data_IF_073061580945
#
_entry.id   IF_073061580945
#
_cell.length_a   1.000
_cell.length_b   1.000
_cell.length_c   1.000
_cell.angle_alpha   90.00
_cell.angle_beta   90.00
_cell.angle_gamma   90.00
#
_symmetry.space_group_name_H-M   'P 1'
#
loop_
_entity.id
_entity.type
_entity.pdbx_description
1 polymer ?
#
# COMPACT_ATOMS: atom_id res chain seq x y z
N UNK A 1 -11.10 28.05 44.95
CA UNK A 1 -9.81 27.64 43.62
C UNK A 1 -10.56 26.00 43.19
N UNK A 2 -10.68 26.48 41.65
CA UNK A 2 -11.27 25.40 40.97
C UNK A 2 -10.50 24.52 40.93
N UNK A 3 -10.77 23.00 41.49
CA UNK A 3 -10.71 21.65 40.57
C UNK A 3 -10.91 21.44 39.46
N UNK A 4 -9.99 21.55 38.35
CA UNK A 4 -9.73 21.25 37.04
C UNK A 4 -10.58 19.83 36.94
N UNK A 5 -11.61 19.46 36.11
CA UNK A 5 -11.88 17.97 36.07
C UNK A 5 -11.10 16.97 35.15
N UNK A 6 -10.07 16.16 35.15
CA UNK A 6 -9.09 15.57 34.72
C UNK A 6 -10.32 14.96 33.70
N UNK A 7 -10.00 15.48 32.19
CA UNK A 7 -10.43 15.04 31.03
C UNK A 7 -10.04 13.51 30.61
N UNK A 8 -11.05 12.87 30.27
CA UNK A 8 -10.71 11.60 30.09
C UNK A 8 -10.29 11.48 29.05
N UNK A 9 -9.21 10.34 28.84
CA UNK A 9 -8.71 10.08 27.44
C UNK A 9 -9.60 8.98 26.96
N UNK A 10 -10.27 9.31 26.09
CA UNK A 10 -10.73 8.35 25.17
C UNK A 10 -9.78 7.49 24.14
N UNK A 11 -9.11 6.28 25.17
CA UNK A 11 -8.69 5.17 24.52
C UNK A 11 -9.66 4.25 24.07
N UNK A 12 -9.88 4.80 22.29
CA UNK A 12 -10.90 3.94 21.58
C UNK A 12 -9.79 3.31 20.79
N UNK A 13 -10.04 2.19 21.69
CA UNK A 13 -9.32 0.45 21.33
C UNK A 13 -10.21 0.70 19.70
N UNK A 14 -8.69 0.51 19.06
CA UNK A 14 -9.22 0.12 17.45
C UNK A 14 -9.87 -1.17 17.89
N UNK A 15 -11.28 -1.80 17.41
CA UNK A 15 -11.37 -3.17 17.23
C UNK A 15 -10.54 -3.86 16.31
N UNK A 16 -10.21 -4.90 16.69
CA UNK A 16 -9.69 -5.71 15.54
C UNK A 16 -10.40 -5.59 14.55
N UNK A 17 -9.73 -5.25 13.53
CA UNK A 17 -10.28 -6.05 12.20
C UNK A 17 -10.14 -7.39 11.64
N UNK A 18 -11.34 -8.13 11.48
CA UNK A 18 -12.30 -9.10 11.44
C UNK A 18 -12.61 -9.31 9.86
N UNK A 19 -11.83 -10.44 9.58
CA UNK A 19 -11.70 -10.54 8.16
C UNK A 19 -12.73 -12.22 8.38
N UNK A 20 -13.87 -12.20 7.54
CA UNK A 20 -14.42 -13.44 6.89
C UNK A 20 -14.23 -14.38 5.80
N UNK A 21 -13.76 -15.24 5.23
CA UNK A 21 -13.66 -15.68 3.92
C UNK A 21 -14.50 -17.07 4.13
N UNK A 22 -14.46 -17.81 2.54
CA UNK A 22 -14.56 -18.98 2.38
C UNK A 22 -13.62 -19.99 2.96
N UNK A 23 -13.99 -21.27 3.41
CA UNK A 23 -12.67 -22.44 3.67
C UNK A 23 -12.42 -22.51 2.85
N UNK A 24 -12.58 -22.43 1.42
CA UNK A 24 -11.84 -22.95 -0.16
C UNK A 24 -10.46 -22.12 0.01
N UNK A 25 -10.85 -21.06 0.41
CA UNK A 25 -10.06 -19.58 -0.01
C UNK A 25 -8.68 -20.38 0.47
N UNK A 26 -8.26 -20.56 1.23
CA UNK A 26 -6.64 -20.86 1.38
C UNK A 26 -6.39 -22.08 0.87
N UNK A 27 -6.91 -22.80 0.59
CA UNK A 27 -6.59 -24.15 -0.27
C UNK A 27 -6.51 -23.69 -1.50
N UNK A 28 -7.21 -22.95 -2.31
CA UNK A 28 -7.01 -21.80 -3.58
C UNK A 28 -5.78 -21.00 -3.66
N UNK A 29 -5.31 -20.78 -2.92
CA UNK A 29 -4.25 -20.11 -2.59
C UNK A 29 -2.64 -20.74 -2.20
N UNK A 30 -2.82 -21.60 -1.63
CA UNK A 30 -2.07 -23.33 -1.74
C UNK A 30 -1.59 -23.71 -3.12
N UNK A 31 -3.15 -23.58 -3.99
CA UNK A 31 -2.78 -24.40 -5.15
C UNK A 31 -2.37 -23.77 -5.98
N UNK A 32 -2.76 -22.61 -5.95
CA UNK A 32 -2.04 -21.48 -7.04
C UNK A 32 -0.45 -21.15 -6.57
N UNK A 33 -0.26 -21.17 -5.23
CA UNK A 33 1.23 -21.10 -4.54
C UNK A 33 1.28 -19.46 -4.74
N UNK A 34 0.28 -18.55 -4.22
CA UNK A 34 -0.18 -16.96 -4.16
C UNK A 34 -0.47 -16.80 -2.66
N UNK A 35 -0.17 -15.42 -2.87
CA UNK A 35 -0.86 -14.55 -1.87
C UNK A 35 -1.34 -13.41 -2.48
N UNK A 36 -2.42 -12.46 -2.03
CA UNK A 36 -3.56 -11.43 -2.43
C UNK A 36 -3.20 -10.52 -1.53
N UNK A 37 -2.87 -9.40 -2.55
CA UNK A 37 -2.88 -8.09 -2.14
C UNK A 37 -4.31 -7.20 -2.25
N UNK A 38 -4.71 -6.20 -1.10
CA UNK A 38 -6.13 -5.93 -1.41
C UNK A 38 -5.78 -4.31 -1.10
N UNK A 39 -6.10 -3.24 -1.50
CA UNK A 39 -6.08 -2.07 -1.50
C UNK A 39 -7.24 -1.81 -0.54
N UNK A 40 -7.61 -1.00 0.24
CA UNK A 40 -9.26 -0.58 1.09
C UNK A 40 -8.62 1.21 0.78
N UNK A 41 -9.63 1.77 0.32
CA UNK A 41 -10.19 3.24 -0.21
C UNK A 41 -10.50 4.17 1.64
N UNK A 42 -11.69 3.82 1.73
CA UNK A 42 -12.06 4.00 3.12
C UNK A 42 -11.58 3.21 4.24
N UNK A 43 -11.38 2.32 4.49
CA UNK A 43 -10.43 1.58 5.55
C UNK A 43 -8.99 2.14 6.13
N UNK A 44 -8.67 2.74 4.53
CA UNK A 44 -7.05 2.82 4.76
C UNK A 44 -6.09 1.98 5.15
N UNK A 45 -6.14 1.09 4.69
CA UNK A 45 -5.28 -0.20 4.75
C UNK A 45 -4.86 -1.22 3.04
N UNK A 46 -3.93 -1.84 3.49
CA UNK A 46 -3.48 -2.59 2.81
C UNK A 46 -3.28 -3.85 3.15
N UNK A 47 -4.56 -4.40 2.62
CA UNK A 47 -4.46 -6.10 3.63
C UNK A 47 -3.52 -7.45 2.70
N UNK A 48 -2.90 -7.98 3.37
CA UNK A 48 -2.43 -9.31 2.89
C UNK A 48 -2.89 -10.44 3.15
N UNK A 49 -3.15 -10.86 2.27
CA UNK A 49 -3.90 -12.58 2.55
C UNK A 49 -2.98 -13.49 2.03
N UNK A 50 -2.52 -14.71 2.82
CA UNK A 50 -1.99 -15.84 2.20
C UNK A 50 -2.03 -16.91 3.46
N UNK A 51 -2.22 -17.94 2.51
CA UNK A 51 -2.46 -19.41 2.87
C UNK A 51 -1.28 -19.61 4.09
N UNK A 52 -1.81 -20.40 5.21
CA UNK A 52 -0.73 -20.58 6.70
C UNK A 52 -1.13 -21.70 7.11
N UNK A 53 -0.60 -22.87 6.34
CA UNK A 53 -0.80 -24.12 6.86
C UNK A 53 -2.23 -24.51 6.52
N UNK A 54 -3.59 -24.07 6.20
CA UNK A 54 -4.50 -23.87 5.61
C UNK A 54 -5.30 -23.51 6.26
N UNK A 55 -4.84 -22.44 7.74
CA UNK A 55 -5.34 -20.99 8.04
C UNK A 55 -5.08 -19.98 7.42
N UNK A 56 -6.42 -19.17 7.07
CA UNK A 56 -6.18 -17.79 6.34
C UNK A 56 -5.30 -16.74 7.37
N UNK A 57 -4.07 -16.55 6.68
CA UNK A 57 -3.39 -15.52 7.04
C UNK A 57 -3.76 -13.99 7.48
N UNK A 58 -4.32 -12.91 7.56
CA UNK A 58 -4.67 -11.82 7.15
C UNK A 58 -3.65 -10.31 7.98
N UNK A 59 -2.83 -9.87 7.41
CA UNK A 59 -2.38 -9.30 7.18
C UNK A 59 -2.50 -7.72 7.47
N UNK A 60 -2.53 -6.52 8.31
CA UNK A 60 -3.20 -5.36 7.54
C UNK A 60 -1.80 -4.08 8.00
N UNK A 61 -2.05 -3.49 7.16
CA UNK A 61 -0.66 -2.15 7.02
C UNK A 61 -1.93 -0.84 6.57
N UNK A 62 -1.57 0.06 7.53
CA UNK A 62 -2.21 1.34 7.56
C UNK A 62 -1.67 2.42 6.65
N UNK A 63 -2.25 2.56 5.37
CA UNK A 63 -1.82 3.50 4.72
C UNK A 63 -3.30 4.55 3.87
N UNK A 64 -2.77 5.90 3.75
CA UNK A 64 -3.90 6.82 3.27
C UNK A 64 -4.11 6.71 2.35
N UNK A 65 -5.92 6.39 2.21
CA UNK A 65 -6.76 6.12 0.28
C UNK A 65 -5.60 5.31 -0.03
N UNK A 66 -4.99 4.08 0.23
CA UNK A 66 -4.42 3.43 -1.03
C UNK A 66 -5.56 2.63 -2.01
N UNK A 67 -4.50 3.62 -3.60
CA UNK A 67 -5.94 2.91 -4.14
C UNK A 67 -4.93 2.24 -5.40
N UNK A 68 -3.49 2.38 -6.05
CA UNK A 68 -3.13 1.37 -6.74
C UNK A 68 -2.39 0.74 -6.39
N UNK A 69 -1.37 -0.63 -7.00
CA UNK A 69 -0.64 -1.35 -6.54
C UNK A 69 0.29 -1.92 -7.87
N UNK A 70 1.27 -2.23 -7.68
CA UNK A 70 2.36 -2.86 -8.83
C UNK A 70 3.09 -3.84 -7.84
N UNK A 71 3.64 -4.57 -8.74
CA UNK A 71 4.34 -5.27 -8.11
C UNK A 71 5.55 -6.04 -9.50
N UNK A 72 6.44 -6.24 -9.55
CA UNK A 72 7.82 -6.78 -10.41
C UNK A 72 8.61 -7.16 -9.16
N UNK A 73 9.77 -8.24 -9.54
CA UNK A 73 10.56 -8.51 -9.48
C UNK A 73 10.80 -8.52 -7.67
N UNK A 74 10.15 -9.19 -7.29
CA UNK A 74 10.16 -8.57 -5.23
C UNK A 74 10.12 -6.86 -4.81
N UNK A 75 9.82 -5.94 -5.96
CA UNK A 75 9.07 -4.82 -5.51
C UNK A 75 7.54 -4.38 -5.35
N UNK A 76 7.43 -4.16 -4.18
CA UNK A 76 5.89 -4.06 -4.37
C UNK A 76 5.73 -2.14 -4.19
N UNK A 77 4.85 -1.56 -4.84
CA UNK A 77 4.30 -0.10 -5.10
C UNK A 77 3.14 -0.20 -4.33
N UNK A 78 2.85 0.81 -3.78
CA UNK A 78 1.20 1.77 -3.25
C UNK A 78 0.95 2.89 -3.84
N UNK A 79 0.46 3.26 -4.73
CA UNK A 79 -0.49 4.61 -4.66
C UNK A 79 -1.31 5.04 -3.60
N UNK A 80 -0.84 5.82 -2.71
CA UNK A 80 -1.94 6.80 -2.11
C UNK A 80 -2.39 8.06 -2.50
N UNK A 81 -3.24 8.67 -1.20
CA UNK A 81 -3.56 10.02 -1.84
C UNK A 81 -2.71 11.02 -2.29
N UNK A 82 -1.46 11.12 -1.27
CA UNK A 82 -0.29 12.42 -1.49
C UNK A 82 0.81 11.67 -2.08
N UNK A 83 1.45 10.25 -1.95
CA UNK A 83 2.47 9.73 -2.08
C UNK A 83 2.25 8.43 -2.55
N UNK A 84 3.55 7.44 -3.23
CA UNK A 84 3.70 6.23 -3.62
C UNK A 84 4.79 5.53 -2.17
N UNK A 85 4.22 4.49 -1.88
CA UNK A 85 5.11 3.92 -1.16
C UNK A 85 5.94 2.76 -1.60
N UNK A 86 6.79 2.48 -2.05
CA UNK A 86 7.86 1.27 -2.66
C UNK A 86 8.23 0.39 -1.22
N UNK A 87 7.58 -0.92 -1.27
CA UNK A 87 8.62 -1.89 -0.60
C UNK A 87 9.22 -2.81 -1.59
N UNK A 88 10.91 -3.25 -0.72
CA UNK A 88 11.25 -4.34 -1.57
C UNK A 88 11.26 -5.69 -0.92
N UNK A 89 11.40 -6.98 -1.14
CA UNK A 89 11.33 -8.62 -0.98
C UNK A 89 12.80 -8.62 0.17
N UNK A 90 12.72 -8.82 1.11
CA UNK A 90 14.25 -9.27 1.76
C UNK A 90 14.13 -10.58 2.22
N UNK A 91 14.06 -11.77 1.57
CA UNK A 91 13.88 -13.08 2.03
C UNK A 91 14.72 -13.04 3.32
N UNK A 92 16.02 -12.65 3.31
CA UNK A 92 17.24 -13.11 4.74
C UNK A 92 16.03 -12.84 6.02
N UNK A 93 15.60 -11.69 5.98
CA UNK A 93 14.73 -11.31 6.68
C UNK A 93 13.61 -12.54 7.62
N UNK A 94 12.95 -13.34 6.52
CA UNK A 94 12.34 -14.57 6.86
C UNK A 94 12.54 -15.23 7.46
N UNK A 95 13.55 -16.02 7.82
CA UNK A 95 14.53 -16.90 9.16
C UNK A 95 14.30 -15.77 10.81
N UNK A 96 14.65 -14.80 10.45
CA UNK A 96 14.41 -13.85 12.05
C UNK A 96 13.09 -13.72 12.33
N UNK A 97 12.45 -13.52 11.63
CA UNK A 97 10.98 -13.48 11.76
C UNK A 97 9.95 -14.62 11.86
N UNK A 98 10.14 -15.91 11.43
CA UNK A 98 9.92 -17.50 12.28
C UNK A 98 10.67 -17.67 13.12
N UNK A 99 11.95 -17.43 13.85
CA UNK A 99 12.44 -17.52 14.43
C UNK A 99 12.06 -16.70 16.22
N UNK A 100 11.54 -15.41 16.03
CA UNK A 100 11.04 -14.57 16.96
C UNK A 100 10.07 -14.63 17.50
N UNK A 101 10.44 -14.94 19.06
CA UNK A 101 9.47 -14.92 20.13
C UNK A 101 8.50 -13.65 20.25
N UNK A 102 8.39 -12.96 19.49
CA UNK A 102 7.62 -11.86 19.16
C UNK A 102 6.81 -11.56 18.53
N UNK A 103 7.15 -12.85 17.37
CA UNK A 103 6.10 -13.23 16.21
C UNK A 103 6.63 -14.60 16.09
N UNK A 104 5.17 -15.12 16.94
CA UNK A 104 5.21 -16.81 17.00
C UNK A 104 4.93 -17.03 15.34
N UNK A 105 5.39 -17.81 15.03
CA UNK A 105 5.12 -18.36 13.60
C UNK A 105 4.06 -19.52 13.88
N UNK A 106 3.22 -19.37 12.96
CA UNK A 106 2.58 -20.30 12.29
C UNK A 106 3.00 -21.41 11.78
N UNK A 107 2.83 -22.43 11.27
CA UNK A 107 3.02 -24.38 11.10
C UNK A 107 3.93 -23.33 9.45
N UNK A 108 3.48 -22.45 8.74
CA UNK A 108 3.91 -22.13 7.20
C UNK A 108 4.90 -21.23 7.81
N UNK A 109 6.56 -21.61 6.85
CA UNK A 109 7.25 -20.26 6.91
C UNK A 109 6.63 -18.78 6.17
N UNK A 110 7.73 -18.20 6.39
CA UNK A 110 7.97 -17.19 5.78
C UNK A 110 8.26 -17.04 4.37
N UNK A 111 8.12 -16.61 2.90
CA UNK A 111 8.75 -17.25 1.93
C UNK A 111 9.26 -15.51 1.21
N UNK A 112 8.53 -14.41 1.93
CA UNK A 112 8.85 -12.89 1.22
C UNK A 112 8.79 -11.99 2.82
N UNK A 113 9.62 -11.43 2.32
CA UNK A 113 9.97 -9.75 3.29
C UNK A 113 9.51 -8.88 2.74
N UNK A 114 8.50 -7.82 2.68
CA UNK A 114 8.10 -6.60 2.19
C UNK A 114 8.79 -5.43 2.92
N UNK A 115 10.08 -4.81 3.19
CA UNK A 115 10.08 -3.36 3.57
C UNK A 115 10.02 -2.56 3.06
N UNK A 116 9.35 -1.44 3.76
CA UNK A 116 9.23 -0.06 3.17
C UNK A 116 10.98 0.45 2.87
N UNK A 117 11.23 0.92 1.71
CA UNK A 117 12.43 1.49 0.90
C UNK A 117 12.22 3.03 0.28
N UNK A 118 11.37 3.26 -0.04
CA UNK A 118 11.03 4.43 -0.66
C UNK A 118 9.67 5.00 -0.24
N UNK A 119 9.59 6.19 0.16
CA UNK A 119 8.18 7.04 -0.18
C UNK A 119 8.66 8.24 -0.94
N UNK A 120 7.14 8.63 -2.32
CA UNK A 120 7.56 9.60 -2.89
C UNK A 120 6.68 10.62 -2.92
N UNK A 121 6.70 11.56 -2.30
CA UNK A 121 5.26 12.62 -2.93
C UNK A 121 5.00 12.95 -4.08
N UNK A 122 3.49 12.36 -4.29
CA UNK A 122 2.62 12.93 -5.85
C UNK A 122 2.42 14.15 -5.19
N UNK A 123 1.72 14.53 -4.74
CA UNK A 123 0.57 15.12 -4.27
C UNK A 123 -0.62 14.61 -4.30
N UNK A 124 -1.88 15.51 -4.45
CA UNK A 124 -3.39 14.75 -4.33
C UNK A 124 -3.59 14.76 -6.27
N UNK A 125 -2.89 13.37 -7.11
CA UNK A 125 -3.13 13.57 -8.33
C UNK A 125 -3.80 12.05 -8.13
N UNK A 126 -5.13 11.96 -7.27
CA UNK A 126 -5.63 10.75 -7.41
C UNK A 126 -5.25 9.51 -8.17
N UNK A 127 -4.01 8.71 -7.44
CA UNK A 127 -3.99 7.77 -8.44
C UNK A 127 -4.29 6.39 -8.16
N UNK A 128 -4.95 5.66 -9.31
CA UNK A 128 -5.56 4.40 -9.37
C UNK A 128 -5.19 3.03 -9.85
N UNK A 129 -4.27 3.10 -10.83
CA UNK A 129 -3.49 1.94 -11.01
C UNK A 129 -2.06 2.20 -11.83
N UNK A 130 -0.96 0.96 -11.81
CA UNK A 130 0.25 1.51 -11.48
C UNK A 130 1.01 0.29 -12.14
N UNK A 131 2.34 0.23 -12.80
CA UNK A 131 2.66 -0.71 -13.33
C UNK A 131 4.39 -0.18 -13.63
N UNK A 132 5.18 -1.49 -13.63
CA UNK A 132 6.41 -1.47 -13.70
C UNK A 132 6.86 -1.12 -14.83
N UNK A 133 7.96 -0.50 -15.75
CA UNK A 133 8.23 -0.87 -17.37
C UNK A 133 9.81 0.27 -17.34
N UNK A 134 10.52 -0.98 -17.70
CA UNK A 134 11.93 -0.33 -17.34
C UNK A 134 12.84 -0.20 -16.21
N UNK A 135 11.97 -0.33 -15.09
CA UNK A 135 12.63 0.21 -13.74
C UNK A 135 11.58 1.43 -13.81
N UNK A 136 11.12 2.32 -14.43
CA UNK A 136 10.28 2.83 -14.18
C UNK A 136 8.82 2.62 -13.36
N UNK A 137 8.32 3.42 -12.52
CA UNK A 137 6.97 3.07 -12.01
C UNK A 137 6.33 4.20 -12.58
N UNK A 138 4.98 3.77 -13.69
CA UNK A 138 3.94 4.33 -14.55
C UNK A 138 2.94 4.18 -13.52
N UNK A 139 2.15 5.10 -13.57
CA UNK A 139 0.91 5.00 -12.88
C UNK A 139 -0.53 5.91 -13.82
N UNK A 140 -1.49 5.71 -13.14
CA UNK A 140 -2.77 6.69 -13.92
C UNK A 140 -3.09 7.75 -12.70
N UNK A 141 -2.94 8.93 -13.54
CA UNK A 141 -3.16 9.80 -12.70
C UNK A 141 -4.63 10.89 -13.41
N UNK A 142 -5.26 10.19 -12.70
CA UNK A 142 -6.53 10.49 -12.67
C UNK A 142 -7.44 12.11 -12.77
N UNK A 143 -6.93 12.84 -11.79
CA UNK A 143 -6.27 14.16 -11.69
C UNK A 143 -5.85 15.33 -12.76
N UNK A 144 -4.97 14.09 -13.62
CA UNK A 144 -4.11 15.34 -14.99
C UNK A 144 -4.56 14.43 -16.53
N UNK A 145 -5.84 13.26 -15.87
CA UNK A 145 -5.96 12.61 -17.24
C UNK A 145 -4.64 12.18 -17.89
N UNK A 146 -3.99 11.97 -17.25
CA UNK A 146 -3.09 11.04 -17.88
C UNK A 146 -2.00 9.86 -17.38
N UNK A 147 -1.43 8.98 -18.01
CA UNK A 147 -0.07 8.61 -17.27
C UNK A 147 0.95 9.16 -17.13
N UNK A 148 1.65 8.96 -15.96
CA UNK A 148 2.69 9.41 -15.70
C UNK A 148 3.40 8.72 -14.72
N UNK A 149 4.89 8.89 -14.33
CA UNK A 149 5.90 8.40 -13.32
C UNK A 149 6.30 9.35 -12.61
N UNK A 150 6.79 8.90 -11.67
CA UNK A 150 7.88 9.61 -10.80
C UNK A 150 8.25 10.64 -11.14
N UNK A 151 8.71 11.92 -10.63
CA UNK A 151 10.00 12.75 -11.00
C UNK A 151 10.14 13.51 -9.36
N UNK A 152 11.40 13.44 -9.55
CA UNK A 152 12.04 14.34 -8.38
C UNK A 152 12.12 15.57 -8.63
N UNK A 153 12.08 16.08 -9.53
CA UNK A 153 11.87 17.38 -9.65
C UNK A 153 10.52 18.42 -9.64
N UNK A 154 9.57 17.63 -9.78
CA UNK A 154 7.89 17.86 -9.88
C UNK A 154 6.84 17.23 -9.78
N UNK A 155 7.36 16.18 -8.65
CA UNK A 155 6.29 15.14 -8.30
C UNK A 155 6.40 14.12 -9.15
N UNK A 156 5.62 14.26 -10.24
CA UNK A 156 5.47 13.50 -10.95
C UNK A 156 6.22 14.19 -12.55
N UNK A 157 5.99 13.09 -13.47
CA UNK A 157 5.93 13.54 -15.34
C UNK A 157 5.31 13.04 -16.14
N UNK A 158 4.03 13.21 -17.06
CA UNK A 158 3.27 13.08 -17.30
C UNK A 158 3.82 12.62 -19.25
N UNK A 159 3.96 11.23 -19.67
CA UNK A 159 4.15 10.49 -20.18
C UNK A 159 3.43 10.22 -21.52
N UNK A 160 2.15 9.94 -21.31
CA UNK A 160 1.03 10.04 -21.78
C UNK A 160 -0.07 10.83 -21.72
N UNK A 161 -0.92 11.57 -22.88
CA UNK A 161 -2.23 11.68 -22.59
C UNK A 161 -3.36 11.40 -23.88
N UNK A 162 -4.64 11.56 -23.67
CA UNK A 162 -5.37 11.26 -24.45
C UNK A 162 -5.67 11.66 -25.34
N UNK A 163 -5.67 11.80 -26.91
CA UNK A 163 -5.59 13.39 -27.40
C UNK A 163 -7.39 14.08 -27.57
N UNK A 164 -8.46 13.92 -26.36
CA UNK A 164 -9.12 14.06 -26.59
C UNK A 164 -9.67 15.53 -25.69
N UNK A 165 -8.53 15.98 -24.87
CA UNK A 165 -8.10 16.79 -24.25
C UNK A 165 -7.48 18.08 -24.84
N UNK A 166 -7.86 18.75 -24.72
CA UNK A 166 -6.96 20.27 -25.22
C UNK A 166 -6.07 21.32 -24.60
N UNK A 167 -6.89 20.90 -23.19
CA UNK A 167 -5.86 22.02 -22.26
C UNK A 167 -5.44 21.03 -20.98
N UNK A 168 -4.20 21.07 -20.04
CA UNK A 168 -3.72 20.90 -19.08
C UNK A 168 -5.20 21.09 -18.07
N UNK A 169 -5.35 20.63 -16.77
CA UNK A 169 -6.03 20.89 -15.70
C UNK A 169 -4.73 21.99 -15.00
N UNK A 170 -5.58 22.43 -14.08
CA UNK A 170 -4.21 24.13 -13.49
C UNK A 170 -3.45 23.22 -12.61
N UNK A 171 -2.39 23.32 -12.55
CA UNK A 171 -1.10 23.33 -12.33
C UNK A 171 -1.67 22.86 -10.33
N UNK A 172 -1.14 21.86 -9.80
CA UNK A 172 -0.97 21.95 -8.49
C UNK A 172 -0.31 23.22 -8.03
N UNK A 173 -1.64 23.69 -7.16
CA UNK A 173 -0.63 25.19 -6.26
C UNK A 173 0.37 24.45 -4.99
N UNK A 174 1.46 24.87 -5.78
CA UNK A 174 2.68 24.34 -4.43
C UNK A 174 2.20 25.27 -3.17
N UNK A 175 1.11 24.98 -2.28
CA UNK A 175 1.52 25.86 -0.83
C UNK A 175 2.65 25.61 -0.69
N UNK A 176 3.17 27.18 -0.54
CA UNK A 176 4.46 27.60 -0.22
C UNK A 176 4.75 27.46 1.11
N UNK A 177 6.03 26.89 1.62
CA UNK A 177 6.20 27.22 3.11
C UNK A 177 6.75 28.39 3.19
N UNK A 178 6.43 29.42 2.51
CA UNK A 178 6.69 30.53 3.33
C UNK A 178 5.55 31.80 3.26
#
# INVERSE_FOLDING_TARGET
MNDVETGRTDDATLEPLRSVHTTSFPELLAQLGASVLVTTYQAGKLVLLRNDGGVLNTHFRNLVKPMGLAVEGGRLAVGCSVDIWEFHNVPAVCRQLDESPDYPTSAARHDACFLPRRSHCTGDVQIHEMTWVDDELVFVNTAFSCLAKRSDANSFEPIWRPRLFSTWPPAITATSMV
#
